data_IF_834927222693
#
_entry.id   IF_834927222693
#
_cell.length_a   1.000
_cell.length_b   1.000
_cell.length_c   1.000
_cell.angle_alpha   90.00
_cell.angle_beta   90.00
_cell.angle_gamma   90.00
#
_symmetry.space_group_name_H-M   'P 1'
#
loop_
_entity.id
_entity.type
_entity.pdbx_description
1 polymer ?
#
# COMPACT_ATOMS: atom_id res chain seq x y z
N UNK A 1 -8.43 7.20 -46.41
CA UNK A 1 -7.66 7.03 -45.29
C UNK A 1 -8.47 6.82 -44.27
N UNK A 2 -8.03 5.31 -43.68
CA UNK A 2 -8.97 4.91 -42.26
C UNK A 2 -8.50 5.81 -41.32
N UNK A 3 -9.00 7.09 -40.64
CA UNK A 3 -7.84 7.61 -39.67
C UNK A 3 -9.13 6.59 -38.18
N UNK A 4 -8.67 5.44 -37.99
CA UNK A 4 -9.24 4.91 -36.56
C UNK A 4 -8.18 5.18 -35.77
N UNK A 5 -8.02 6.26 -34.88
CA UNK A 5 -7.41 6.12 -33.61
C UNK A 5 -7.49 4.45 -33.15
N UNK A 6 -6.74 4.03 -32.56
CA UNK A 6 -6.26 2.66 -31.98
C UNK A 6 -7.19 3.02 -30.43
N UNK A 7 -7.62 1.57 -30.48
CA UNK A 7 -8.52 1.80 -29.25
C UNK A 7 -7.39 1.96 -27.89
N UNK A 8 -7.94 2.44 -26.78
CA UNK A 8 -7.42 2.96 -25.23
C UNK A 8 -6.26 1.68 -25.16
N UNK A 9 -7.32 0.29 -25.70
CA UNK A 9 -6.61 -0.74 -24.87
C UNK A 9 -5.11 -1.45 -25.38
N UNK A 10 -5.29 -0.70 -26.65
CA UNK A 10 -3.85 -0.95 -27.74
C UNK A 10 -2.91 -0.26 -27.67
N UNK A 11 -2.95 1.02 -27.01
CA UNK A 11 -2.48 2.74 -27.21
C UNK A 11 -2.11 2.68 -25.80
N UNK A 12 -2.38 1.58 -24.54
CA UNK A 12 -1.83 1.46 -23.17
C UNK A 12 -2.61 2.24 -22.84
N UNK A 13 -3.53 3.10 -22.76
CA UNK A 13 -4.17 3.92 -22.12
C UNK A 13 -2.90 5.74 -21.72
N UNK A 14 -3.54 6.52 -20.76
CA UNK A 14 -2.90 7.22 -20.63
C UNK A 14 -1.82 7.43 -19.62
N UNK A 15 -1.43 6.19 -19.26
CA UNK A 15 0.20 6.23 -18.81
C UNK A 15 1.20 6.10 -20.32
N UNK A 16 1.15 6.00 -21.09
CA UNK A 16 2.22 5.94 -22.34
C UNK A 16 2.14 6.84 -23.24
N UNK A 17 3.40 8.04 -22.91
CA UNK A 17 3.42 8.82 -24.42
C UNK A 17 4.27 8.51 -25.15
N UNK A 18 4.33 8.80 -26.09
CA UNK A 18 5.00 7.97 -27.50
C UNK A 18 5.26 6.46 -27.67
N UNK A 19 4.63 5.30 -27.23
CA UNK A 19 4.32 4.07 -26.91
C UNK A 19 5.48 3.79 -26.03
N UNK A 20 6.24 5.04 -24.66
CA UNK A 20 6.93 4.35 -23.62
C UNK A 20 6.28 5.11 -22.71
N UNK A 21 6.13 3.94 -21.81
CA UNK A 21 5.56 3.91 -20.04
C UNK A 21 6.20 4.95 -19.80
N UNK A 22 4.92 6.41 -19.46
CA UNK A 22 5.67 7.67 -18.78
C UNK A 22 5.65 7.54 -17.24
N UNK A 23 6.79 7.00 -16.25
CA UNK A 23 6.89 6.91 -15.44
C UNK A 23 7.08 8.05 -14.21
N UNK A 24 7.46 9.71 -15.24
CA UNK A 24 7.53 10.33 -14.41
C UNK A 24 5.70 11.04 -14.15
N UNK A 25 4.77 10.91 -15.26
CA UNK A 25 3.03 10.71 -15.16
C UNK A 25 2.56 10.22 -13.68
N UNK A 26 3.02 8.76 -14.17
CA UNK A 26 2.37 7.68 -13.29
C UNK A 26 2.76 8.53 -11.93
N UNK A 27 4.08 8.64 -11.27
CA UNK A 27 4.42 9.17 -9.83
C UNK A 27 3.93 10.64 -9.76
N UNK A 28 3.71 11.07 -10.37
CA UNK A 28 3.03 12.54 -9.98
C UNK A 28 1.24 12.40 -9.75
N UNK A 29 0.76 11.53 -10.79
CA UNK A 29 -0.20 11.31 -10.22
C UNK A 29 -0.39 10.10 -9.13
N UNK A 30 0.44 9.53 -8.60
CA UNK A 30 0.31 8.65 -7.48
C UNK A 30 0.66 9.69 -6.23
N UNK A 31 1.31 10.71 -6.39
CA UNK A 31 1.34 11.95 -5.27
C UNK A 31 0.14 12.72 -5.49
N UNK A 32 -0.38 12.97 -6.19
CA UNK A 32 -1.75 13.61 -5.92
C UNK A 32 -2.84 12.72 -5.59
N UNK A 33 -3.12 11.38 -6.05
CA UNK A 33 -3.88 10.97 -5.11
C UNK A 33 -3.84 10.56 -3.53
N UNK A 34 -1.87 10.28 -3.36
CA UNK A 34 -2.34 10.51 -1.80
C UNK A 34 -2.79 11.76 -1.21
N UNK A 35 -1.98 12.82 -1.58
CA UNK A 35 -2.19 14.29 -1.20
C UNK A 35 -4.03 14.58 -0.84
N UNK A 36 -4.38 13.86 -2.38
CA UNK A 36 -5.60 14.10 -2.32
C UNK A 36 -6.98 13.37 -0.77
N UNK A 37 -6.23 12.09 -1.38
CA UNK A 37 -6.89 10.99 0.12
C UNK A 37 -6.39 11.65 1.60
N UNK A 38 -5.40 12.15 1.53
CA UNK A 38 -4.84 13.05 3.12
C UNK A 38 -6.06 13.94 3.34
N UNK A 39 -6.04 14.83 2.42
CA UNK A 39 -7.00 15.74 2.40
C UNK A 39 -8.56 15.70 3.05
N UNK A 40 -8.91 14.50 2.48
CA UNK A 40 -10.14 14.18 2.56
C UNK A 40 -10.45 13.25 3.57
N UNK A 41 -9.09 12.56 4.35
CA UNK A 41 -9.27 11.50 5.21
C UNK A 41 -10.01 9.90 4.77
N UNK A 42 -11.52 9.95 4.68
CA UNK A 42 -11.74 8.67 4.68
C UNK A 42 -12.52 8.99 2.97
N UNK A 43 -12.24 8.83 1.88
CA UNK A 43 -13.14 8.90 0.86
C UNK A 43 -13.08 7.49 -0.27
N UNK A 44 -14.20 7.82 -1.20
CA UNK A 44 -14.73 7.23 -2.26
C UNK A 44 -13.80 7.07 -3.42
N UNK A 45 -13.62 6.32 -4.11
CA UNK A 45 -13.28 6.13 -5.62
C UNK A 45 -13.71 7.24 -6.41
N UNK A 46 -15.12 7.97 -6.67
CA UNK A 46 -15.66 9.07 -7.02
C UNK A 46 -14.94 10.49 -6.40
N UNK A 47 -15.09 10.29 -5.22
CA UNK A 47 -14.28 11.54 -4.73
C UNK A 47 -12.96 11.93 -4.85
N UNK A 48 -11.80 10.70 -5.21
CA UNK A 48 -10.89 10.91 -5.40
C UNK A 48 -10.54 11.34 -6.30
N UNK A 49 -11.33 10.86 -7.97
CA UNK A 49 -11.39 10.57 -9.39
C UNK A 49 -11.67 12.50 -9.57
N UNK A 50 -13.13 12.66 -8.72
CA UNK A 50 -13.07 14.20 -8.69
C UNK A 50 -12.44 15.37 -8.33
N UNK A 51 -11.72 15.00 -7.25
CA UNK A 51 -10.27 15.76 -6.46
C UNK A 51 -9.26 15.64 -7.57
N UNK A 52 -9.04 14.56 -8.22
CA UNK A 52 -7.68 14.31 -9.62
C UNK A 52 -7.82 15.31 -10.60
N UNK A 53 -8.98 15.18 -10.82
CA UNK A 53 -9.65 16.08 -11.90
C UNK A 53 -9.50 17.63 -11.69
N UNK A 54 -9.82 18.03 -10.65
CA UNK A 54 -9.97 19.24 -10.22
C UNK A 54 -8.04 19.86 -9.43
N UNK A 55 -7.49 18.94 -9.60
CA UNK A 55 -6.02 19.37 -9.83
C UNK A 55 -5.64 20.30 -11.28
N UNK A 56 -6.04 19.82 -12.02
CA UNK A 56 -5.41 19.74 -13.37
C UNK A 56 -4.21 19.12 -14.09
N UNK A 57 -3.67 18.64 -12.80
CA UNK A 57 -2.35 17.50 -12.69
C UNK A 57 -2.56 16.68 -14.21
N UNK A 58 -3.37 16.30 -14.74
CA UNK A 58 -3.34 15.74 -16.32
C UNK A 58 -3.79 16.29 -17.23
N UNK A 59 -3.67 16.65 -18.44
CA UNK A 59 -4.15 17.37 -19.74
C UNK A 59 -4.63 15.94 -20.72
N UNK A 60 -4.65 14.93 -20.41
CA UNK A 60 -5.77 13.49 -20.51
C UNK A 60 -6.76 13.73 -19.77
N UNK A 61 -8.06 13.14 -20.08
CA UNK A 61 -9.20 12.88 -19.50
C UNK A 61 -8.88 11.66 -19.07
N UNK A 62 -8.93 11.48 -17.28
CA UNK A 62 -8.93 10.02 -16.74
C UNK A 62 -9.85 9.69 -16.15
N UNK A 63 -10.16 8.57 -16.94
CA UNK A 63 -11.99 7.74 -16.24
C UNK A 63 -11.16 7.43 -15.06
N UNK A 64 -12.56 6.58 -14.37
CA UNK A 64 -12.82 6.18 -13.38
C UNK A 64 -12.38 4.99 -13.16
N UNK A 65 -11.91 4.34 -13.90
CA UNK A 65 -10.68 2.69 -13.91
C UNK A 65 -9.34 3.25 -14.23
N UNK A 66 -8.99 4.09 -14.94
CA UNK A 66 -7.44 4.79 -14.64
C UNK A 66 -7.21 4.58 -12.96
N UNK A 67 -8.04 5.81 -12.47
CA UNK A 67 -7.93 6.24 -11.36
C UNK A 67 -7.62 4.93 -10.39
N UNK A 68 -8.87 4.19 -10.69
CA UNK A 68 -8.80 2.76 -9.86
C UNK A 68 -7.27 1.93 -9.84
N UNK A 69 -7.12 1.49 -11.06
CA UNK A 69 -5.29 0.81 -11.14
C UNK A 69 -4.77 2.00 -10.58
N UNK A 70 -4.45 3.61 -10.57
CA UNK A 70 -3.48 4.25 -9.21
C UNK A 70 -3.84 3.37 -7.93
N UNK A 71 -5.64 3.47 -7.38
CA UNK A 71 -5.30 3.29 -6.28
C UNK A 71 -5.09 1.99 -5.99
N UNK A 72 -5.49 1.25 -6.81
CA UNK A 72 -4.87 -0.38 -6.51
C UNK A 72 -3.61 -0.64 -6.20
N UNK A 73 -2.69 -0.15 -7.34
CA UNK A 73 -1.19 0.08 -6.95
C UNK A 73 -0.77 0.75 -5.44
N UNK A 74 -1.52 1.44 -5.07
CA UNK A 74 -1.13 2.58 -3.98
C UNK A 74 -1.45 1.60 -2.46
N UNK A 75 -2.85 0.63 -2.28
CA UNK A 75 -2.80 -0.28 -1.98
C UNK A 75 -1.44 -1.38 -2.07
N UNK A 76 -1.18 -2.19 -3.25
CA UNK A 76 -0.11 -2.74 -2.70
C UNK A 76 1.36 -2.23 -2.50
N UNK A 77 1.51 -0.90 -2.88
CA UNK A 77 2.61 -0.53 -1.97
C UNK A 77 2.27 0.07 -0.47
N UNK A 78 0.78 -0.45 0.17
CA UNK A 78 0.96 0.00 1.43
C UNK A 78 0.86 1.30 1.74
N UNK A 79 0.35 2.43 0.83
CA UNK A 79 0.63 3.95 0.93
C UNK A 79 -0.82 3.91 1.49
N UNK A 80 -1.77 3.33 1.06
CA UNK A 80 -3.57 3.81 1.02
C UNK A 80 -4.24 2.51 1.87
N UNK A 81 -4.78 2.13 2.50
CA UNK A 81 -5.58 1.44 3.25
C UNK A 81 -7.05 1.61 2.98
N UNK A 82 -7.80 0.24 2.45
CA UNK A 82 -9.26 0.19 2.33
C UNK A 82 -10.10 -0.20 3.77
N UNK A 83 -11.02 0.88 4.27
CA UNK A 83 -11.96 0.26 5.40
C UNK A 83 -13.17 -0.63 5.62
N UNK A 84 -13.04 -0.70 4.25
CA UNK A 84 -14.85 -1.75 3.96
C UNK A 84 -13.93 -2.82 2.95
N UNK A 85 -14.55 -3.69 2.48
CA UNK A 85 -14.42 -4.57 1.66
C UNK A 85 -15.96 -4.56 0.39
N UNK A 86 -16.35 -3.88 0.89
CA UNK A 86 -17.96 -3.72 -0.14
C UNK A 86 -18.04 -2.85 -1.18
N UNK A 87 -18.99 -2.70 -1.89
CA UNK A 87 -18.65 -2.17 -3.71
C UNK A 87 -19.00 -0.78 -3.04
N UNK A 88 -18.98 -0.09 -1.55
CA UNK A 88 -18.76 1.45 -0.98
C UNK A 88 -17.35 1.73 -0.18
N UNK A 89 -16.59 0.85 -1.08
CA UNK A 89 -15.16 0.86 -0.46
C UNK A 89 -14.37 2.24 -0.09
N UNK A 90 -14.00 2.33 0.80
CA UNK A 90 -13.55 3.84 1.54
C UNK A 90 -11.60 3.74 1.37
N UNK A 91 -10.91 4.32 1.47
CA UNK A 91 -9.87 4.32 1.05
C UNK A 91 -9.60 5.47 1.65
N UNK A 92 -8.27 4.96 3.34
CA UNK A 92 -7.36 6.41 3.65
C UNK A 92 -5.81 5.91 3.47
N UNK A 93 -5.10 7.49 3.98
CA UNK A 93 -3.98 6.70 3.97
C UNK A 93 -3.06 5.53 4.57
N UNK A 94 -2.63 4.78 4.49
CA UNK A 94 -2.27 4.13 5.77
C UNK A 94 -1.24 4.69 6.57
N UNK A 95 -1.54 3.99 7.74
CA UNK A 95 -0.59 4.43 8.72
C UNK A 95 0.84 4.33 8.16
N UNK A 96 2.11 4.86 8.43
CA UNK A 96 3.11 4.04 8.51
C UNK A 96 3.65 3.18 9.39
N UNK A 97 3.92 1.98 8.33
CA UNK A 97 3.88 0.70 9.42
C UNK A 97 4.81 0.72 10.26
N UNK A 98 4.80 0.78 11.40
CA UNK A 98 5.57 0.80 12.71
C UNK A 98 6.44 0.38 12.48
N UNK A 99 8.03 0.52 12.25
CA UNK A 99 9.38 -0.74 11.97
C UNK A 99 9.31 -1.44 13.05
N UNK A 100 8.85 -2.97 12.54
CA UNK A 100 8.98 -3.82 13.14
C UNK A 100 10.40 -4.51 13.59
N UNK A 101 11.22 -3.95 13.56
CA UNK A 101 12.45 -4.01 13.54
C UNK A 101 12.80 -4.60 14.94
N UNK A 102 12.22 -4.09 16.09
CA UNK A 102 12.29 -4.83 17.60
C UNK A 102 11.72 -5.84 17.55
N UNK A 103 10.93 -6.62 16.61
CA UNK A 103 10.31 -8.13 16.72
C UNK A 103 11.93 -8.88 16.31
N UNK A 104 13.10 -8.64 15.83
CA UNK A 104 13.87 -9.04 15.63
C UNK A 104 14.96 -9.15 16.62
N UNK A 105 14.95 -8.50 17.23
CA UNK A 105 15.53 -7.59 18.57
C UNK A 105 15.21 -8.55 19.81
N UNK A 106 13.95 -8.93 19.53
CA UNK A 106 13.29 -9.98 20.73
C UNK A 106 13.79 -11.33 20.64
N UNK A 107 14.41 -12.17 21.60
CA UNK A 107 14.37 -13.68 21.35
C UNK A 107 13.54 -14.31 20.99
N UNK A 108 11.71 -13.81 21.12
CA UNK A 108 10.97 -14.80 20.29
C UNK A 108 11.14 -14.97 18.91
N UNK A 109 11.41 -13.22 18.43
CA UNK A 109 11.31 -13.18 17.20
C UNK A 109 12.42 -14.10 16.05
N UNK A 110 13.79 -14.34 17.19
CA UNK A 110 15.12 -14.62 16.69
C UNK A 110 14.83 -16.40 16.98
N UNK A 111 14.53 -17.04 17.71
CA UNK A 111 14.55 -18.24 18.40
C UNK A 111 13.86 -18.89 17.42
N UNK A 112 15.13 -20.08 16.90
CA UNK A 112 15.56 -21.45 16.22
C UNK A 112 14.34 -22.50 16.69
N UNK A 113 13.68 -22.56 17.74
CA UNK A 113 12.68 -23.23 18.65
C UNK A 113 11.26 -22.74 18.25
N UNK A 114 10.57 -22.74 17.12
CA UNK A 114 9.01 -22.19 16.99
C UNK A 114 7.92 -22.98 18.11
N UNK A 115 8.16 -23.75 18.18
CA UNK A 115 7.33 -24.78 19.40
C UNK A 115 7.46 -24.48 20.71
N UNK A 116 8.16 -23.53 21.25
CA UNK A 116 8.12 -23.08 22.58
C UNK A 116 6.77 -21.91 23.25
N UNK A 117 5.56 -22.72 22.21
CA UNK A 117 4.49 -21.86 22.07
C UNK A 117 3.70 -22.83 23.64
N UNK A 118 3.12 -22.33 24.40
CA UNK A 118 3.03 -23.35 25.42
C UNK A 118 1.14 -23.79 25.18
N UNK A 119 0.84 -23.48 24.22
CA UNK A 119 -0.52 -23.93 23.52
C UNK A 119 0.06 -25.64 22.81
N UNK A 120 1.19 -25.99 22.64
CA UNK A 120 1.57 -27.32 22.25
C UNK A 120 2.22 -28.09 23.30
N UNK A 121 2.24 -27.78 24.56
CA UNK A 121 3.37 -28.87 25.47
C UNK A 121 4.43 -28.41 25.00
N UNK A 122 4.72 -27.54 24.86
CA UNK A 122 6.05 -27.44 24.57
C UNK A 122 7.04 -27.22 26.38
N UNK A 123 8.28 -27.65 26.51
CA UNK A 123 8.85 -27.87 27.24
C UNK A 123 9.19 -26.35 28.15
N UNK A 124 9.57 -25.44 27.25
CA UNK A 124 10.06 -24.15 26.81
C UNK A 124 8.73 -22.87 27.12
N UNK A 125 8.85 -22.52 28.39
CA UNK A 125 7.98 -21.59 29.16
C UNK A 125 8.89 -20.26 28.98
N UNK A 126 8.35 -19.11 29.39
CA UNK A 126 9.18 -17.20 29.51
C UNK A 126 10.15 -17.79 31.14
N UNK A 127 9.45 -18.79 31.86
CA UNK A 127 10.56 -19.04 32.86
C UNK A 127 11.69 -20.00 32.93
N UNK A 128 11.64 -20.87 31.65
CA UNK A 128 12.46 -21.64 31.42
C UNK A 128 13.34 -21.38 30.02
N UNK A 129 13.26 -20.75 29.57
CA UNK A 129 14.05 -19.82 28.14
C UNK A 129 15.14 -19.05 28.08
N UNK A 130 16.31 -20.08 28.00
CA UNK A 130 17.65 -19.41 28.25
C UNK A 130 17.92 -18.08 27.52
N UNK A 131 17.28 -18.03 26.20
CA UNK A 131 17.35 -17.23 25.46
C UNK A 131 16.81 -15.95 25.57
N UNK A 132 16.03 -15.95 27.04
CA UNK A 132 14.87 -14.94 27.25
C UNK A 132 15.70 -14.49 28.93
N UNK A 133 16.44 -15.63 29.65
CA UNK A 133 17.37 -15.07 30.36
C UNK A 133 18.08 -14.33 29.85
N UNK A 134 19.41 -14.61 29.23
CA UNK A 134 20.06 -14.16 28.20
C UNK A 134 19.79 -12.35 28.08
N UNK A 135 19.21 -12.24 27.22
CA UNK A 135 18.17 -11.41 27.14
C UNK A 135 18.11 -9.88 27.71
N UNK A 136 17.53 -10.64 28.47
CA UNK A 136 17.06 -9.42 29.86
C UNK A 136 18.35 -9.67 30.68
N UNK A 137 19.51 -10.15 31.07
CA UNK A 137 20.53 -10.02 31.34
C UNK A 137 21.36 -9.21 30.70
N UNK A 138 21.89 -9.59 29.31
CA UNK A 138 22.09 -7.97 28.49
C UNK A 138 21.53 -7.14 28.60
N UNK A 139 20.36 -6.62 29.16
CA UNK A 139 19.51 -5.21 28.81
C UNK A 139 19.58 -4.80 30.32
N UNK A 140 20.14 -4.99 30.93
CA UNK A 140 20.53 -4.65 32.55
C UNK A 140 21.51 -4.01 33.16
#
# INVERSE_FOLDING_TARGET
>A
AYDLAPTREVSGGPWYTDHEFDHEFVSAIKTVVVQCVKALGNCTLEDIHTSVLGTGVSTVPLQVSDVRTVVEALLADSQLERLHASDDARFKVAKPCVNTDWVAEVPSGTCPWPRCRAENGGTCNAETCLYLDAWLDESA
#
